data_IF_035457561817
#
_entry.id   IF_035457561817
#
_cell.length_a   1.000
_cell.length_b   1.000
_cell.length_c   1.000
_cell.angle_alpha   90.00
_cell.angle_beta   90.00
_cell.angle_gamma   90.00
#
_symmetry.space_group_name_H-M   'P 1'
#
loop_
_entity.id
_entity.type
_entity.pdbx_description
1 polymer ?
#
# COMPACT_ATOMS: atom_id res chain seq x y z
N UNK A 1 31.26 -3.48 48.98
CA UNK A 1 30.12 -4.44 47.95
C UNK A 1 28.99 -4.04 48.44
N UNK A 2 27.87 -3.28 47.86
CA UNK A 2 26.34 -3.70 48.08
C UNK A 2 25.54 -4.53 48.69
N UNK A 3 25.00 -4.52 49.72
CA UNK A 3 24.32 -5.97 50.04
C UNK A 3 23.65 -7.22 48.46
N UNK A 4 23.64 -6.10 47.88
CA UNK A 4 22.40 -6.60 46.73
C UNK A 4 23.75 -7.19 45.97
N UNK A 5 25.10 -6.71 45.58
CA UNK A 5 25.90 -7.60 44.48
C UNK A 5 26.42 -8.69 45.12
N UNK A 6 26.62 -8.74 46.59
CA UNK A 6 26.99 -10.14 47.24
C UNK A 6 25.71 -11.25 47.33
N UNK A 7 25.08 -10.84 46.97
CA UNK A 7 23.51 -11.55 47.11
C UNK A 7 23.45 -12.28 46.11
N UNK A 8 23.64 -11.67 44.82
CA UNK A 8 23.61 -11.96 43.40
C UNK A 8 24.63 -12.79 43.06
N UNK A 9 25.99 -12.14 43.42
CA UNK A 9 27.28 -13.47 43.50
C UNK A 9 27.00 -14.75 43.81
N UNK A 10 26.64 -14.68 45.24
CA UNK A 10 26.58 -16.09 45.72
C UNK A 10 25.11 -16.83 45.13
N UNK A 11 24.55 -16.38 44.42
CA UNK A 11 23.41 -17.27 43.92
C UNK A 11 23.86 -17.85 42.53
N UNK A 12 24.76 -16.29 41.52
CA UNK A 12 25.02 -17.09 40.12
C UNK A 12 26.63 -17.76 40.14
N UNK A 13 27.26 -17.62 40.99
CA UNK A 13 28.65 -18.33 41.12
C UNK A 13 28.48 -19.45 41.98
N UNK A 14 28.41 -19.21 44.00
CA UNK A 14 28.67 -20.25 44.83
C UNK A 14 26.95 -20.94 44.55
N UNK A 15 26.24 -21.12 43.75
CA UNK A 15 24.92 -21.68 43.62
C UNK A 15 23.90 -22.57 44.73
N UNK A 16 24.19 -21.20 45.72
CA UNK A 16 23.53 -20.91 47.23
C UNK A 16 22.10 -20.92 46.66
N UNK A 17 21.34 -22.43 47.30
CA UNK A 17 20.11 -22.11 46.94
C UNK A 17 19.35 -21.02 48.01
N UNK A 18 18.04 -19.96 47.34
CA UNK A 18 17.33 -18.80 48.22
C UNK A 18 16.71 -20.00 49.68
N UNK A 19 16.93 -21.31 49.36
CA UNK A 19 16.41 -22.11 50.41
C UNK A 19 17.43 -21.91 51.93
N UNK A 20 18.48 -22.02 51.54
CA UNK A 20 19.54 -21.89 52.62
C UNK A 20 19.88 -20.11 52.97
N UNK A 21 19.51 -18.85 52.38
CA UNK A 21 19.57 -17.87 52.97
C UNK A 21 18.29 -17.30 53.17
N UNK A 22 17.45 -17.24 52.71
CA UNK A 22 16.16 -16.94 53.00
C UNK A 22 15.19 -17.34 54.20
N UNK A 23 15.43 -18.65 54.28
CA UNK A 23 14.76 -19.51 55.64
C UNK A 23 15.66 -19.85 56.49
N UNK A 24 16.28 -19.22 57.43
CA UNK A 24 17.16 -19.25 58.42
C UNK A 24 16.17 -19.45 59.69
N UNK A 25 16.03 -20.59 59.89
CA UNK A 25 14.91 -21.39 60.92
C UNK A 25 14.92 -20.11 62.29
N UNK A 26 13.95 -19.65 63.08
CA UNK A 26 14.33 -19.06 64.20
C UNK A 26 14.70 -17.48 64.03
N UNK A 27 15.33 -16.69 63.21
CA UNK A 27 15.20 -15.12 63.18
C UNK A 27 14.05 -14.53 62.83
N UNK A 28 13.52 -14.29 63.96
CA UNK A 28 11.95 -13.37 64.12
C UNK A 28 13.08 -11.78 63.51
N UNK A 29 12.72 -11.72 62.33
CA UNK A 29 12.81 -10.55 61.73
C UNK A 29 11.27 -9.39 62.21
N UNK A 30 12.21 -8.23 62.59
CA UNK A 30 10.56 -7.12 62.57
C UNK A 30 10.11 -7.03 61.52
N UNK A 31 8.95 -6.89 61.39
CA UNK A 31 7.99 -6.74 59.80
C UNK A 31 8.38 -5.44 59.45
N UNK A 32 8.65 -5.10 58.47
CA UNK A 32 9.11 -4.11 57.56
C UNK A 32 7.08 -3.86 57.01
N UNK A 33 6.80 -3.04 57.81
CA UNK A 33 5.49 -2.33 57.26
C UNK A 33 5.91 -1.61 56.09
N UNK A 34 5.26 -1.97 54.74
CA UNK A 34 4.80 -1.30 53.74
C UNK A 34 4.27 0.08 53.97
N UNK A 35 5.10 1.09 53.80
CA UNK A 35 4.20 2.71 53.55
C UNK A 35 3.64 2.62 52.07
N UNK A 36 2.34 2.70 52.16
CA UNK A 36 1.58 3.77 51.21
C UNK A 36 2.08 4.32 50.38
N UNK A 37 2.64 4.24 49.03
CA UNK A 37 2.41 5.42 47.96
C UNK A 37 1.23 5.69 47.24
N UNK A 38 1.29 6.91 47.17
CA UNK A 38 0.27 7.52 46.23
C UNK A 38 0.77 7.36 44.82
N UNK A 39 -0.44 6.77 44.15
CA UNK A 39 -0.38 6.75 42.48
C UNK A 39 -0.36 8.15 42.03
N UNK A 40 0.75 8.04 41.10
CA UNK A 40 0.94 9.53 40.28
C UNK A 40 -0.62 10.10 39.92
N UNK A 41 -0.61 11.15 40.50
CA UNK A 41 -1.97 11.97 39.38
C UNK A 41 -1.95 11.95 38.04
N UNK A 42 -2.80 11.98 37.48
CA UNK A 42 -2.96 11.92 35.99
C UNK A 42 -2.93 13.37 35.94
N UNK A 43 -1.78 13.84 35.31
CA UNK A 43 -1.56 14.96 34.79
C UNK A 43 -2.80 15.54 33.86
N UNK A 44 -2.69 14.50 32.73
CA UNK A 44 -3.64 14.78 32.07
C UNK A 44 -5.64 14.27 31.79
N UNK A 45 -6.54 15.22 31.64
CA UNK A 45 -7.51 14.59 31.69
C UNK A 45 -8.19 13.34 30.70
N UNK A 46 -8.58 12.02 31.44
CA UNK A 46 -8.05 11.11 30.74
C UNK A 46 -9.77 11.16 29.71
N UNK A 47 -9.70 11.36 28.55
CA UNK A 47 -10.75 11.18 27.39
C UNK A 47 -12.25 10.08 28.33
N UNK A 48 -12.62 10.60 27.80
CA UNK A 48 -14.46 9.85 28.65
C UNK A 48 -14.26 8.36 27.78
N UNK A 49 -14.22 7.34 28.80
CA UNK A 49 -14.44 5.89 28.52
C UNK A 49 -15.38 6.12 27.18
N UNK A 50 -15.14 4.85 25.75
CA UNK A 50 -16.16 4.97 25.02
C UNK A 50 -16.78 3.83 25.90
N UNK A 51 -18.34 4.45 25.81
CA UNK A 51 -19.18 3.19 26.27
C UNK A 51 -19.28 2.52 25.29
N UNK A 52 -19.72 2.48 24.27
CA UNK A 52 -19.84 1.68 23.03
C UNK A 52 -18.97 1.77 22.01
N UNK A 53 -18.04 0.57 22.20
CA UNK A 53 -16.79 0.49 21.28
C UNK A 53 -17.04 -0.15 20.34
N UNK A 54 -18.21 -1.57 20.81
CA UNK A 54 -18.74 -2.59 19.88
C UNK A 54 -19.48 -1.88 18.97
N UNK A 55 -20.23 -1.28 19.23
CA UNK A 55 -21.18 -0.32 18.38
C UNK A 55 -20.85 0.86 17.47
N UNK A 56 -20.31 1.41 17.57
CA UNK A 56 -19.30 2.36 17.20
C UNK A 56 -20.32 3.68 16.98
N UNK A 57 -20.94 4.24 18.39
CA UNK A 57 -22.92 5.10 18.33
C UNK A 57 -21.65 6.38 17.91
N UNK A 58 -21.37 6.87 18.82
CA UNK A 58 -20.38 8.22 18.70
C UNK A 58 -20.07 8.51 17.57
N UNK A 59 -19.46 7.27 16.27
CA UNK A 59 -19.01 7.85 15.21
C UNK A 59 -19.92 7.34 14.12
N UNK A 60 -21.60 7.42 14.61
CA UNK A 60 -22.46 7.37 13.39
C UNK A 60 -22.99 9.07 13.76
N UNK A 61 -22.81 9.92 14.52
CA UNK A 61 -23.39 11.37 14.35
C UNK A 61 -21.92 11.95 13.68
N UNK A 62 -20.54 11.54 13.51
CA UNK A 62 -19.88 12.21 13.14
C UNK A 62 -19.49 11.57 11.48
N UNK A 63 -19.66 11.92 10.61
CA UNK A 63 -19.37 11.14 9.15
C UNK A 63 -17.43 11.00 9.12
N UNK A 64 -17.34 9.63 10.20
CA UNK A 64 -15.54 9.51 9.78
C UNK A 64 -15.31 9.21 8.08
N UNK A 65 -14.25 10.09 7.82
CA UNK A 65 -13.97 10.36 6.40
C UNK A 65 -13.61 8.97 5.74
N UNK A 66 -14.41 8.65 4.73
CA UNK A 66 -13.83 7.18 4.33
C UNK A 66 -12.25 6.97 3.91
N UNK A 67 -11.65 8.10 3.52
CA UNK A 67 -10.09 8.09 3.41
C UNK A 67 -9.33 7.33 4.44
N UNK A 68 -9.69 6.85 5.72
CA UNK A 68 -9.54 6.47 6.82
C UNK A 68 -9.67 4.84 6.83
N UNK A 69 -10.59 4.37 5.95
CA UNK A 69 -10.52 3.24 5.40
C UNK A 69 -9.75 2.58 4.54
N UNK A 70 -9.40 3.54 3.71
CA UNK A 70 -8.46 3.04 2.49
C UNK A 70 -7.11 3.18 2.84
N UNK A 71 -6.21 2.27 3.27
CA UNK A 71 -4.68 2.40 3.16
C UNK A 71 -3.87 1.70 2.17
N UNK A 72 -2.81 2.69 1.63
CA UNK A 72 -2.49 1.95 0.21
C UNK A 72 -1.79 0.72 0.55
N UNK A 73 -1.88 -0.01 -0.56
CA UNK A 73 -1.83 -1.77 -0.59
C UNK A 73 -0.41 -1.68 -0.38
N UNK A 74 0.40 -2.79 1.31
CA UNK A 74 2.05 -2.33 1.28
C UNK A 74 2.86 -2.96 0.15
N UNK A 75 2.45 -3.94 -0.40
CA UNK A 75 2.94 -4.09 -1.63
C UNK A 75 3.46 -3.42 -3.14
N UNK A 76 2.06 -3.61 -2.98
CA UNK A 76 1.92 -2.52 -4.70
C UNK A 76 1.99 -1.47 -4.64
N UNK A 77 2.22 -0.80 -3.31
CA UNK A 77 1.87 0.85 -2.82
C UNK A 77 0.67 1.61 -3.84
N UNK A 78 -0.12 1.33 -3.79
CA UNK A 78 -1.46 1.64 -4.94
C UNK A 78 -2.56 2.57 -3.84
N UNK A 79 -1.95 3.60 -4.19
CA UNK A 79 -3.09 4.48 -3.14
C UNK A 79 -4.18 4.56 -4.02
N UNK A 80 -5.66 4.45 -3.65
CA UNK A 80 -6.71 4.38 -4.07
C UNK A 80 -7.61 5.60 -4.61
N UNK A 81 -6.96 6.84 -3.56
CA UNK A 81 -6.84 8.20 -4.18
C UNK A 81 -6.52 8.11 -4.74
N UNK A 82 -5.47 7.65 -5.66
CA UNK A 82 -4.45 7.90 -6.99
C UNK A 82 -4.90 6.99 -8.28
N UNK A 83 -5.33 7.72 -9.15
CA UNK A 83 -5.58 7.13 -10.31
C UNK A 83 -4.51 6.92 -10.99
N UNK A 84 -4.31 5.07 -11.59
CA UNK A 84 -3.20 5.28 -12.48
C UNK A 84 -3.15 5.76 -13.76
N UNK A 85 -2.02 6.77 -14.07
CA UNK A 85 -2.07 6.94 -15.66
C UNK A 85 -1.97 6.10 -16.38
N UNK A 86 -2.29 6.25 -18.04
CA UNK A 86 -2.54 5.37 -19.21
C UNK A 86 -0.53 5.64 -19.04
N UNK A 87 -0.36 4.42 -19.39
CA UNK A 87 1.35 4.22 -20.10
C UNK A 87 1.47 5.15 -21.10
N UNK A 88 2.46 6.02 -21.29
CA UNK A 88 2.55 6.69 -22.26
C UNK A 88 4.24 6.27 -22.54
N UNK A 89 3.90 5.27 -23.67
CA UNK A 89 5.64 4.93 -24.69
C UNK A 89 6.38 6.05 -24.76
N UNK A 90 7.21 6.29 -23.96
CA UNK A 90 8.65 7.40 -24.11
C UNK A 90 8.79 7.48 -25.51
N UNK A 91 8.99 8.39 -26.01
CA UNK A 91 9.61 8.45 -27.57
C UNK A 91 11.00 7.66 -27.98
N UNK A 92 11.45 7.28 -29.22
CA UNK A 92 12.68 6.77 -28.92
C UNK A 92 13.28 7.55 -30.30
N UNK A 93 14.33 8.01 -29.58
CA UNK A 93 15.12 9.35 -30.50
C UNK A 93 16.20 8.55 -30.90
N UNK A 94 16.60 7.21 -30.92
CA UNK A 94 17.65 6.66 -31.31
C UNK A 94 17.30 5.69 -32.80
N UNK A 95 15.72 5.48 -32.47
CA UNK A 95 14.98 4.68 -33.63
C UNK A 95 15.34 5.00 -35.16
N UNK A 96 15.58 5.99 -35.34
CA UNK A 96 15.94 6.24 -36.88
C UNK A 96 17.41 5.61 -37.57
N UNK A 97 18.29 6.08 -36.29
CA UNK A 97 19.65 5.75 -36.52
C UNK A 97 19.77 4.29 -36.26
N UNK A 98 19.23 3.63 -35.57
CA UNK A 98 18.90 1.66 -35.03
C UNK A 98 18.78 1.52 -36.66
N UNK A 99 17.44 2.16 -37.34
CA UNK A 99 17.09 1.94 -38.61
C UNK A 99 17.79 1.38 -39.94
N UNK A 100 18.94 2.54 -39.72
CA UNK A 100 20.05 2.40 -40.70
C UNK A 100 20.71 1.62 -40.69
N UNK A 101 21.40 1.24 -39.17
CA UNK A 101 22.47 0.49 -38.91
C UNK A 101 22.13 -1.40 -38.66
N UNK A 102 20.71 -1.77 -38.66
CA UNK A 102 20.55 -3.02 -38.81
C UNK A 102 20.36 -3.65 -39.87
N UNK A 103 20.19 -4.85 -39.71
CA UNK A 103 20.05 -5.58 -41.04
C UNK A 103 18.73 -5.42 -41.75
N UNK A 104 18.57 -5.72 -42.82
CA UNK A 104 17.53 -5.37 -43.51
C UNK A 104 16.24 -5.96 -43.29
N UNK A 105 15.02 -5.30 -42.82
CA UNK A 105 13.67 -6.02 -42.77
C UNK A 105 13.15 -6.33 -44.03
N UNK A 106 12.85 -7.24 -44.49
CA UNK A 106 12.32 -8.20 -45.69
C UNK A 106 10.87 -8.55 -45.37
N UNK A 107 10.39 -8.01 -45.52
CA UNK A 107 8.80 -9.03 -46.10
C UNK A 107 8.51 -9.70 -46.87
N UNK A 108 8.61 -8.89 -48.02
CA UNK A 108 8.57 -10.03 -49.12
C UNK A 108 10.08 -10.25 -49.62
N UNK A 109 10.12 -11.19 -50.66
CA UNK A 109 11.68 -10.76 -51.60
C UNK A 109 11.48 -9.70 -52.63
N UNK A 110 10.31 -9.18 -52.95
CA UNK A 110 10.37 -7.88 -53.66
C UNK A 110 10.55 -6.33 -52.98
N UNK A 111 9.97 -6.50 -51.47
CA UNK A 111 9.50 -5.41 -50.87
C UNK A 111 10.25 -5.49 -49.42
N UNK A 112 11.31 -4.46 -49.29
CA UNK A 112 11.65 -4.35 -47.93
C UNK A 112 11.35 -3.18 -47.22
N UNK A 113 10.97 -3.37 -45.73
CA UNK A 113 10.39 -1.93 -45.15
C UNK A 113 11.26 -1.09 -44.93
N UNK A 114 12.64 -1.43 -44.95
CA UNK A 114 13.50 -0.37 -44.85
C UNK A 114 13.59 0.74 -45.92
N UNK A 115 12.97 0.12 -47.33
CA UNK A 115 13.31 0.80 -48.59
C UNK A 115 12.22 2.03 -48.52
N UNK A 116 11.02 1.70 -47.76
CA UNK A 116 10.17 2.72 -47.61
C UNK A 116 10.36 4.13 -46.97
N UNK A 117 10.43 5.09 -47.47
CA UNK A 117 11.06 6.51 -47.03
C UNK A 117 10.06 6.87 -46.49
N UNK A 118 8.51 7.02 -46.61
CA UNK A 118 6.89 7.37 -46.21
C UNK A 118 7.14 6.47 -44.61
N UNK A 119 7.28 7.01 -43.42
CA UNK A 119 6.96 6.23 -42.00
C UNK A 119 5.76 6.11 -41.72
N UNK A 120 4.66 6.86 -42.83
CA UNK A 120 3.27 6.51 -42.64
C UNK A 120 3.28 4.99 -43.38
N UNK A 121 3.37 4.92 -44.56
CA UNK A 121 2.83 3.84 -45.20
C UNK A 121 3.57 2.74 -45.02
N UNK A 122 4.93 2.54 -44.52
CA UNK A 122 5.55 1.74 -43.49
C UNK A 122 5.08 1.25 -42.51
N UNK A 123 3.72 2.28 -41.37
CA UNK A 123 3.19 1.89 -40.33
C UNK A 123 2.25 1.03 -40.95
N UNK A 124 1.39 1.59 -41.49
CA UNK A 124 0.36 0.90 -42.20
C UNK A 124 0.30 -0.46 -43.12
N UNK A 125 1.57 -0.55 -43.56
CA UNK A 125 1.62 -1.98 -44.37
C UNK A 125 2.04 -2.99 -42.98
N UNK A 126 2.81 -2.55 -42.02
CA UNK A 126 3.08 -3.12 -40.57
C UNK A 126 2.26 -3.93 -40.26
N UNK A 127 1.10 -2.66 -40.00
CA UNK A 127 -0.03 -3.10 -39.16
C UNK A 127 -0.85 -4.12 -39.88
N UNK A 128 -1.30 -3.82 -41.28
CA UNK A 128 -1.63 -4.62 -42.37
C UNK A 128 -1.24 -6.33 -41.76
N UNK A 129 0.27 -6.25 -42.07
CA UNK A 129 0.66 -7.83 -41.84
C UNK A 129 1.14 -8.33 -40.37
N UNK A 130 1.15 -7.84 -39.55
CA UNK A 130 1.39 -8.07 -38.12
C UNK A 130 0.35 -8.39 -37.26
N UNK A 131 -0.92 -7.87 -37.88
CA UNK A 131 -1.69 -7.84 -36.85
C UNK A 131 -2.74 -9.30 -37.04
N UNK A 132 -2.81 -10.21 -36.09
CA UNK A 132 -3.73 -11.38 -36.33
C UNK A 132 -5.16 -10.95 -36.22
N UNK A 133 -5.66 -11.97 -37.53
CA UNK A 133 -7.14 -12.25 -37.51
C UNK A 133 -8.05 -11.74 -36.28
N UNK A 134 -7.33 -12.26 -35.40
CA UNK A 134 -8.20 -11.79 -33.93
C UNK A 134 -8.19 -10.84 -33.52
N UNK A 135 -7.19 -10.13 -34.00
CA UNK A 135 -6.90 -8.52 -33.06
C UNK A 135 -7.02 -7.65 -34.66
N UNK A 136 -7.69 -7.94 -35.70
CA UNK A 136 -8.27 -7.25 -36.58
C UNK A 136 -9.56 -7.66 -36.50
N UNK A 137 -10.38 -8.44 -35.88
CA UNK A 137 -11.33 -8.77 -35.85
C UNK A 137 -12.08 -8.21 -34.29
N UNK A 138 -11.25 -7.94 -33.38
CA UNK A 138 -11.18 -7.13 -32.42
C UNK A 138 -11.27 -5.61 -32.25
N UNK A 139 -10.64 -4.87 -33.38
CA UNK A 139 -10.51 -3.43 -33.95
C UNK A 139 -12.09 -3.40 -34.48
N UNK A 140 -12.37 -4.13 -35.09
CA UNK A 140 -13.50 -3.95 -36.29
C UNK A 140 -14.86 -4.19 -36.01
N UNK A 141 -15.09 -5.23 -34.44
CA UNK A 141 -16.03 -5.09 -34.04
C UNK A 141 -16.05 -4.05 -32.36
N UNK A 142 -15.48 -3.59 -32.36
CA UNK A 142 -15.40 -2.08 -31.49
C UNK A 142 -16.00 -1.08 -32.61
N UNK A 143 -17.13 -1.07 -32.10
CA UNK A 143 -17.41 0.10 -32.74
C UNK A 143 -16.86 1.48 -32.97
N UNK A 144 -16.51 3.01 -34.10
CA UNK A 144 -16.02 3.78 -33.59
C UNK A 144 -17.05 4.61 -33.16
N UNK A 145 -16.63 4.32 -31.56
CA UNK A 145 -17.33 5.82 -30.42
C UNK A 145 -16.56 6.99 -31.49
N UNK A 146 -17.66 8.20 -31.37
CA UNK A 146 -17.31 9.14 -31.40
C UNK A 146 -16.65 9.64 -30.22
N UNK A 147 -15.12 9.84 -30.71
CA UNK A 147 -14.43 10.70 -29.55
C UNK A 147 -14.41 12.02 -28.47
N UNK A 148 -15.87 11.79 -27.88
CA UNK A 148 -16.04 12.38 -26.80
C UNK A 148 -15.14 11.41 -25.54
N UNK A 149 -13.98 11.85 -25.64
CA UNK A 149 -13.16 11.39 -24.42
C UNK A 149 -14.06 12.18 -23.30
N UNK A 150 -14.43 12.04 -22.64
CA UNK A 150 -14.96 12.67 -21.78
C UNK A 150 -13.70 12.68 -20.71
N UNK A 151 -13.66 14.22 -20.36
CA UNK A 151 -12.22 14.75 -19.70
C UNK A 151 -12.49 13.60 -18.19
N UNK A 152 -11.55 12.66 -18.49
CA UNK A 152 -11.31 11.68 -17.53
C UNK A 152 -10.69 12.33 -16.04
N UNK A 153 -11.15 12.92 -15.10
CA UNK A 153 -11.01 13.38 -14.04
C UNK A 153 -9.87 13.02 -13.45
N UNK A 154 -8.82 13.55 -13.27
CA UNK A 154 -7.41 12.68 -12.46
C UNK A 154 -8.02 12.32 -10.82
N UNK A 155 -8.80 12.80 -10.70
CA UNK A 155 -9.48 11.98 -9.20
C UNK A 155 -10.94 11.08 -9.69
N UNK A 156 -10.52 10.22 -9.02
CA UNK A 156 -11.90 8.86 -9.21
C UNK A 156 -12.86 10.22 -8.25
N UNK A 157 -14.53 9.70 -9.36
CA UNK A 157 -15.45 10.08 -9.43
C UNK A 157 -16.02 9.88 -7.99
N UNK A 158 -16.22 11.41 -7.16
CA UNK A 158 -17.47 11.58 -6.02
C UNK A 158 -18.18 10.00 -5.96
N UNK A 159 -18.03 9.54 -4.59
CA UNK A 159 -19.92 8.55 -4.34
C UNK A 159 -20.34 9.57 -4.33
N UNK A 160 -21.31 9.37 -5.00
CA UNK A 160 -23.10 9.14 -4.94
C UNK A 160 -23.99 8.72 -4.26
N UNK A 161 -23.95 9.03 -2.49
CA UNK A 161 -24.43 7.95 -1.58
C UNK A 161 -26.56 8.27 -1.93
N UNK A 162 -26.82 7.46 -2.72
CA UNK A 162 -28.28 7.25 -2.53
C UNK A 162 -28.76 7.48 -1.47
N UNK A 163 -29.35 8.57 -1.48
CA UNK A 163 -30.39 9.12 -0.24
C UNK A 163 -32.09 8.24 -0.10
N UNK A 164 -31.76 7.70 1.29
CA UNK A 164 -32.62 7.01 1.13
C UNK A 164 -34.50 7.83 1.23
N UNK A 165 -34.83 8.78 0.72
CA UNK A 165 -35.70 9.91 0.50
C UNK A 165 -36.04 9.15 -0.88
N UNK A 166 -35.59 8.32 -1.83
CA UNK A 166 -36.43 7.86 -3.24
C UNK A 166 -36.86 6.61 -2.77
N UNK A 167 -36.76 6.03 -1.85
CA UNK A 167 -37.89 4.75 -1.21
C UNK A 167 -38.70 5.03 -0.67
N UNK A 168 -40.04 5.57 -1.34
CA UNK A 168 -41.40 6.02 -1.08
C UNK A 168 -42.40 5.76 -2.80
#
# INVERSE_FOLDING_TARGET
MSDIETRLEDMLFDYQTTYKTDYRHGQIRAPVFTKYEEKPKCLSLRPPPLKDVHTLTPWKTAPVPFSLWHKPHPILRKDPNKVQEPYVKQPDTELAQVIKTRPRVVMTPAVSVDDIECAESRAILCDAMYTSTAARMNREAVPDYVNMKAPLSPLPAPANPVSEKERR
#
